data_IF_444231502844
#
_entry.id   IF_444231502844
#
_cell.length_a   1.000
_cell.length_b   1.000
_cell.length_c   1.000
_cell.angle_alpha   90.00
_cell.angle_beta   90.00
_cell.angle_gamma   90.00
#
_symmetry.space_group_name_H-M   'P 1'
#
loop_
_entity.id
_entity.type
_entity.pdbx_description
1 polymer ?
#
# COMPACT_ATOMS: atom_id res chain seq x y z
N UNK A 1 -25.46 4.24 15.68
CA UNK A 1 -25.42 4.12 15.61
C UNK A 1 -24.73 4.47 15.30
N UNK A 2 -24.38 4.43 15.33
CA UNK A 2 -24.02 4.35 15.30
C UNK A 2 -23.47 4.46 15.05
N UNK A 3 -23.22 4.79 15.22
CA UNK A 3 -22.60 4.34 15.19
C UNK A 3 -22.04 5.03 15.75
N UNK A 4 -21.92 5.09 15.68
CA UNK A 4 -21.09 5.26 16.10
C UNK A 4 -20.97 5.90 16.09
N UNK A 5 -20.43 5.71 15.86
CA UNK A 5 -19.38 5.90 16.26
C UNK A 5 -18.91 6.44 16.85
N UNK A 6 -18.77 6.51 16.80
CA UNK A 6 -18.01 7.05 17.05
C UNK A 6 -17.28 7.25 17.35
N UNK A 7 -17.67 7.88 17.86
CA UNK A 7 -16.43 7.96 18.13
C UNK A 7 -15.54 7.76 17.36
N UNK A 8 -14.59 7.76 18.15
CA UNK A 8 -13.65 7.75 17.73
C UNK A 8 -13.73 7.74 16.22
N UNK A 9 -12.86 7.75 15.42
CA UNK A 9 -13.43 7.68 13.64
C UNK A 9 -12.43 5.98 13.95
N UNK A 10 -14.11 5.19 12.88
CA UNK A 10 -13.45 4.09 12.64
C UNK A 10 -12.35 3.92 11.73
N UNK A 11 -11.73 2.45 11.58
CA UNK A 11 -10.33 2.58 11.19
C UNK A 11 -10.99 2.60 9.72
N UNK A 12 -9.64 2.80 8.68
CA UNK A 12 -10.54 2.69 7.25
C UNK A 12 -11.22 1.53 7.12
N UNK A 13 -10.47 0.27 7.02
CA UNK A 13 -11.15 -0.80 6.82
C UNK A 13 -12.53 -1.29 7.63
N UNK A 14 -12.80 -0.60 8.89
CA UNK A 14 -13.92 -0.65 9.60
C UNK A 14 -14.94 -0.19 8.62
N UNK A 15 -15.16 1.38 7.98
CA UNK A 15 -15.93 1.48 7.52
C UNK A 15 -16.41 1.17 6.20
N UNK A 16 -15.51 0.34 5.74
CA UNK A 16 -15.50 -0.32 4.24
C UNK A 16 -16.51 -1.51 4.30
N UNK A 17 -16.21 -2.23 5.46
CA UNK A 17 -16.96 -3.77 6.16
C UNK A 17 -18.24 -3.71 5.77
N UNK A 18 -18.88 -2.30 6.19
CA UNK A 18 -20.27 -2.03 6.56
C UNK A 18 -20.86 -2.09 5.01
N UNK A 19 -20.31 -1.98 4.46
CA UNK A 19 -20.82 -2.03 2.87
C UNK A 19 -19.56 -2.27 2.17
N UNK A 20 -19.82 -3.80 1.41
CA UNK A 20 -18.88 -4.35 0.20
C UNK A 20 -18.71 -3.54 -0.95
N UNK A 21 -19.58 -2.70 -1.45
CA UNK A 21 -19.90 -2.56 -2.82
C UNK A 21 -19.11 -0.83 -2.44
N UNK A 22 -19.28 -0.69 -1.24
CA UNK A 22 -18.62 0.74 -1.08
C UNK A 22 -17.01 0.59 -0.72
N UNK A 23 -16.53 -0.55 -0.01
CA UNK A 23 -15.36 -0.84 -0.33
C UNK A 23 -14.36 -0.93 -1.48
N UNK A 24 -14.94 -1.67 -2.33
CA UNK A 24 -14.74 -1.66 -3.65
C UNK A 24 -14.26 -0.16 -4.47
N UNK A 25 -15.92 0.53 -4.58
CA UNK A 25 -15.74 1.78 -4.85
C UNK A 25 -14.21 2.43 -4.04
N UNK A 26 -13.75 2.36 -3.39
CA UNK A 26 -12.80 3.60 -2.19
C UNK A 26 -11.48 2.84 -3.21
N UNK A 27 -11.76 1.62 -2.99
CA UNK A 27 -10.31 1.60 -3.49
C UNK A 27 -9.91 1.40 -5.17
N UNK A 28 -11.21 1.62 -5.58
CA UNK A 28 -10.48 2.37 -7.18
C UNK A 28 -10.46 3.43 -7.26
N UNK A 29 -11.19 3.86 -6.13
CA UNK A 29 -10.37 5.59 -6.16
C UNK A 29 -9.65 6.13 -5.86
N UNK A 30 -8.86 5.25 -4.79
CA UNK A 30 -7.92 5.20 -4.29
C UNK A 30 -6.44 4.38 -5.34
N UNK A 31 -6.83 3.29 -6.47
CA UNK A 31 -6.08 3.42 -7.92
C UNK A 31 -5.56 4.65 -8.52
N UNK A 32 -7.08 4.70 -8.48
CA UNK A 32 -6.67 6.56 -9.86
C UNK A 32 -5.50 7.51 -9.35
N UNK A 33 -6.60 7.49 -8.04
CA UNK A 33 -5.77 8.83 -7.06
C UNK A 33 -4.00 8.41 -7.23
N UNK A 34 -3.69 7.33 -7.22
CA UNK A 34 -2.46 6.66 -6.63
C UNK A 34 -1.75 6.48 -7.84
N UNK A 35 -2.34 6.35 -9.08
CA UNK A 35 -1.92 5.43 -10.27
C UNK A 35 -1.59 3.95 -10.00
N UNK A 36 -2.20 3.26 -8.99
CA UNK A 36 -1.64 1.91 -8.47
C UNK A 36 -3.05 0.93 -8.94
N UNK A 37 -2.81 -0.53 -9.08
CA UNK A 37 -3.72 -1.49 -9.31
C UNK A 37 -3.30 -2.91 -8.49
N UNK A 38 -4.70 -2.99 -7.60
CA UNK A 38 -4.52 -4.08 -6.55
C UNK A 38 -4.33 -5.29 -7.98
N UNK A 39 -3.41 -6.20 -7.44
CA UNK A 39 -2.45 -7.31 -8.06
C UNK A 39 -1.57 -6.77 -9.15
N UNK A 40 -1.07 -5.11 -9.06
CA UNK A 40 0.11 -5.48 -9.81
C UNK A 40 1.48 -5.36 -9.29
N UNK A 41 2.30 -5.57 -10.40
CA UNK A 41 3.61 -5.97 -9.44
C UNK A 41 4.49 -4.98 -9.70
N UNK A 42 4.96 -4.26 -8.48
CA UNK A 42 6.01 -3.39 -8.76
C UNK A 42 7.10 -3.68 -7.99
N UNK A 43 7.76 -2.33 -8.86
CA UNK A 43 9.77 -2.81 -8.17
C UNK A 43 9.80 -1.66 -7.13
N UNK A 44 10.50 -1.56 -6.02
CA UNK A 44 10.58 -0.66 -4.99
C UNK A 44 12.20 -1.06 -5.06
N UNK A 45 12.35 0.05 -4.51
CA UNK A 45 14.46 -0.09 -3.83
C UNK A 45 14.12 0.09 -2.33
N UNK A 46 15.31 -0.82 -1.49
CA UNK A 46 15.41 -0.85 -0.51
C UNK A 46 17.15 -0.63 0.28
N UNK A 47 17.52 0.36 0.61
CA UNK A 47 18.42 0.56 1.36
C UNK A 47 19.29 -0.75 2.49
N UNK A 48 19.86 -1.32 2.44
CA UNK A 48 20.48 -2.44 2.93
C UNK A 48 21.86 -1.73 3.32
N UNK A 49 22.02 -1.97 4.81
CA UNK A 49 23.47 -2.22 5.52
C UNK A 49 24.46 -3.05 5.58
N UNK A 50 25.69 -3.25 4.69
CA UNK A 50 26.13 -4.09 5.01
C UNK A 50 27.78 -3.83 5.18
N UNK A 51 28.78 -4.90 5.71
CA UNK A 51 29.92 -4.34 6.25
C UNK A 51 30.66 -3.29 4.90
N UNK A 52 30.48 -3.62 3.85
CA UNK A 52 31.24 -2.75 2.93
C UNK A 52 30.54 -1.81 2.80
N UNK A 53 29.55 -1.31 3.45
CA UNK A 53 28.53 -0.05 2.81
C UNK A 53 27.35 -0.19 2.53
N UNK A 54 26.63 1.03 2.11
CA UNK A 54 24.84 0.63 2.10
C UNK A 54 25.29 0.06 0.56
N UNK A 55 23.92 -0.63 0.04
CA UNK A 55 23.68 -0.95 -1.24
C UNK A 55 22.05 -1.11 -1.62
N UNK A 56 21.30 -1.31 -2.49
CA UNK A 56 20.39 -1.25 -3.23
C UNK A 56 20.06 -2.27 -3.23
N UNK A 57 18.85 -2.88 -2.73
CA UNK A 57 18.30 -4.11 -3.40
C UNK A 57 16.41 -3.83 -4.21
N UNK A 58 16.51 -4.20 -5.21
CA UNK A 58 15.44 -4.26 -6.17
C UNK A 58 14.19 -5.08 -5.55
N UNK A 59 12.99 -5.13 -5.30
CA UNK A 59 12.10 -6.38 -5.26
C UNK A 59 11.17 -6.17 -5.84
N UNK A 60 10.57 -6.86 -6.31
CA UNK A 60 9.23 -7.12 -6.55
C UNK A 60 8.32 -7.06 -5.98
N UNK A 61 7.60 -6.44 -5.78
CA UNK A 61 5.92 -6.20 -5.18
C UNK A 61 4.70 -6.33 -5.43
N UNK A 62 3.34 -7.24 -4.74
CA UNK A 62 2.47 -7.23 -5.53
C UNK A 62 1.46 -6.02 -5.10
N UNK A 63 1.04 -5.28 -5.14
CA UNK A 63 -0.03 -4.35 -4.15
C UNK A 63 -1.31 -5.26 -4.54
N UNK A 64 -1.19 -5.08 -2.92
CA UNK A 64 -2.67 -5.69 -2.53
C UNK A 64 -3.73 -5.16 -1.77
N UNK A 65 -3.55 -4.06 -1.45
CA UNK A 65 -4.50 -3.43 -1.06
C UNK A 65 -4.33 -1.58 -0.83
N UNK A 66 -5.10 -0.66 -1.04
CA UNK A 66 -5.07 0.31 -0.89
C UNK A 66 -5.81 1.58 0.36
N UNK A 67 -4.71 1.88 0.97
CA UNK A 67 -5.35 2.62 2.52
C UNK A 67 -5.44 3.89 2.32
N UNK A 68 -6.07 4.65 3.16
CA UNK A 68 -5.46 6.03 2.96
C UNK A 68 -4.95 6.67 3.31
N UNK A 69 -3.56 6.42 3.57
CA UNK A 69 -2.23 7.03 3.87
C UNK A 69 -1.57 5.83 3.41
N UNK A 70 -1.53 4.69 3.36
CA UNK A 70 -0.59 3.94 2.39
C UNK A 70 -0.59 2.70 2.02
N UNK A 71 -0.14 1.86 1.46
CA UNK A 71 -0.57 0.95 0.34
C UNK A 71 0.34 -0.68 1.03
N UNK A 72 -0.25 -2.01 1.16
CA UNK A 72 0.18 -2.57 1.47
C UNK A 72 0.70 -3.68 0.50
N UNK A 73 1.89 -3.67 0.22
CA UNK A 73 2.82 -4.50 -0.63
C UNK A 73 2.43 -5.99 -0.53
N UNK A 74 2.73 -6.87 -1.14
CA UNK A 74 3.61 -8.74 -0.63
C UNK A 74 4.54 -8.90 -1.86
N UNK A 75 5.35 -9.61 -1.15
CA UNK A 75 6.33 -9.82 -2.04
C UNK A 75 6.73 -11.32 -1.88
N UNK A 76 7.69 -11.99 -2.64
CA UNK A 76 7.83 -13.54 -2.44
C UNK A 76 8.47 -13.72 -0.84
N UNK A 77 8.15 -14.99 -0.65
CA UNK A 77 8.31 -15.80 0.91
C UNK A 77 7.56 -14.66 1.65
N UNK A 78 6.69 -13.95 1.29
CA UNK A 78 5.93 -13.67 2.83
C UNK A 78 6.04 -12.19 2.82
N UNK A 79 7.12 -11.76 2.41
CA UNK A 79 7.62 -10.44 2.73
C UNK A 79 6.31 -9.34 2.40
N UNK A 80 6.16 -8.28 3.31
CA UNK A 80 5.37 -7.33 3.30
C UNK A 80 5.63 -6.35 3.71
N UNK A 81 5.27 -5.21 3.31
CA UNK A 81 5.53 -3.84 3.28
C UNK A 81 4.52 -2.71 3.24
N UNK A 82 4.66 -1.80 4.08
CA UNK A 82 3.49 -0.63 4.18
C UNK A 82 3.91 0.95 3.80
N UNK A 83 4.47 1.26 2.65
CA UNK A 83 4.97 2.54 2.81
C UNK A 83 3.91 2.97 2.71
N UNK A 84 3.72 4.73 2.92
CA UNK A 84 2.98 5.83 2.46
C UNK A 84 2.96 6.34 0.81
N UNK A 85 2.07 6.35 0.35
CA UNK A 85 2.26 6.97 -1.11
C UNK A 85 3.22 7.88 -1.30
N UNK A 86 3.31 8.76 -0.66
CA UNK A 86 4.68 9.54 -0.64
C UNK A 86 5.84 8.99 -0.86
N UNK A 87 6.23 7.74 0.36
CA UNK A 87 7.72 7.26 0.56
C UNK A 87 7.41 6.16 -1.03
N UNK A 88 6.42 5.70 -1.14
CA UNK A 88 6.37 4.77 -2.28
C UNK A 88 6.99 5.19 -3.43
N UNK A 89 6.40 6.75 -4.01
CA UNK A 89 7.07 7.59 -5.09
C UNK A 89 8.53 7.98 -5.07
N UNK A 90 9.13 7.75 -3.73
CA UNK A 90 10.61 7.85 -3.72
C UNK A 90 11.60 6.57 -3.83
N UNK A 91 10.61 5.23 -3.44
CA UNK A 91 11.29 4.06 -3.73
C UNK A 91 11.09 3.24 -4.65
N UNK A 92 9.85 3.82 -5.63
CA UNK A 92 9.46 3.10 -6.61
C UNK A 92 10.56 3.36 -7.60
N UNK A 93 10.90 1.94 -8.18
CA UNK A 93 11.77 1.95 -9.59
C UNK A 93 11.39 2.29 -11.07
N UNK A 94 11.10 3.20 -11.38
CA UNK A 94 10.46 3.91 -12.67
C UNK A 94 11.06 2.94 -13.84
N UNK A 95 9.97 2.96 -14.77
CA UNK A 95 11.00 2.90 -15.96
C UNK A 95 10.96 1.32 -16.40
N UNK A 96 11.55 0.85 -17.09
CA UNK A 96 11.68 -1.08 -17.16
C UNK A 96 12.83 -1.03 -17.20
#
# INVERSE_FOLDING_TARGET
>A
MGYRNHEGYPDPTQGDAINGVRKEEIQRMREKQHNLKRGEVIRIKESIETPDGKRVKIMEMTVKELYAHCVLLKGKNGIRRCPDYWTLKKIRVQGR
#
